data_IF_451965047109
#
_entry.id   IF_451965047109
#
_cell.length_a   1.000
_cell.length_b   1.000
_cell.length_c   1.000
_cell.angle_alpha   90.00
_cell.angle_beta   90.00
_cell.angle_gamma   90.00
#
_symmetry.space_group_name_H-M   'P 1'
#
loop_
_entity.id
_entity.type
_entity.pdbx_description
1 polymer ?
#
# COMPACT_ATOMS: atom_id res chain seq x y z
N UNK A 1 -1.95 -16.35 31.95
CA UNK A 1 -2.76 -17.15 31.17
C UNK A 1 -2.97 -16.35 29.66
N UNK A 2 -3.11 -17.44 28.90
CA UNK A 2 -4.00 -17.16 27.60
C UNK A 2 -4.55 -15.36 27.33
N UNK A 3 -5.69 -15.63 27.93
CA UNK A 3 -5.98 -14.32 28.17
C UNK A 3 -5.44 -13.22 28.76
N UNK A 4 -4.58 -12.99 29.50
CA UNK A 4 -3.81 -12.13 30.20
C UNK A 4 -2.83 -11.37 28.77
N UNK A 5 -2.14 -12.85 27.85
CA UNK A 5 -1.14 -12.53 26.57
C UNK A 5 -2.06 -12.02 25.54
N UNK A 6 -3.49 -12.00 25.32
CA UNK A 6 -4.25 -11.26 24.23
C UNK A 6 -4.50 -9.85 24.39
N UNK A 7 -4.75 -9.91 26.15
CA UNK A 7 -4.97 -8.39 26.78
C UNK A 7 -3.86 -7.46 26.85
N UNK A 8 -2.88 -7.96 26.80
CA UNK A 8 -1.43 -7.37 26.43
C UNK A 8 -1.46 -6.98 24.90
N UNK A 9 -1.84 -7.61 24.18
CA UNK A 9 -1.05 -7.68 22.61
C UNK A 9 -2.31 -6.88 21.95
N UNK A 10 -3.75 -6.91 22.68
CA UNK A 10 -4.79 -5.97 21.76
C UNK A 10 -4.04 -4.18 22.15
N UNK A 11 -3.54 -4.11 23.63
CA UNK A 11 -3.36 -2.91 24.00
C UNK A 11 -1.59 -2.32 23.22
N UNK A 12 -1.01 -3.42 22.84
CA UNK A 12 0.50 -3.42 22.51
C UNK A 12 1.11 -3.15 21.20
N UNK A 13 -0.19 -3.86 20.12
CA UNK A 13 0.36 -4.28 18.69
C UNK A 13 -0.40 -2.79 18.15
N UNK A 14 0.60 -1.63 18.10
CA UNK A 14 0.98 -0.64 17.43
C UNK A 14 1.96 -0.61 16.13
N UNK A 15 1.89 -0.29 15.38
CA UNK A 15 2.90 -0.28 13.96
C UNK A 15 2.72 0.88 12.75
N UNK A 16 3.89 1.93 12.53
CA UNK A 16 3.71 3.09 11.62
C UNK A 16 4.02 2.98 10.21
N UNK A 17 3.77 1.03 9.61
CA UNK A 17 3.62 0.83 8.31
C UNK A 17 2.21 0.83 7.74
N UNK A 18 1.52 1.43 7.71
CA UNK A 18 0.19 1.04 7.35
C UNK A 18 0.44 1.56 6.11
N UNK A 19 -0.24 0.65 5.09
CA UNK A 19 -0.30 0.38 3.57
C UNK A 19 -1.24 0.18 2.95
N UNK A 20 -1.36 0.00 1.68
CA UNK A 20 -2.47 -0.86 1.34
C UNK A 20 -3.81 -0.57 0.60
N UNK A 21 -3.92 0.65 1.09
CA UNK A 21 -5.47 1.73 1.20
C UNK A 21 -5.71 1.96 -0.55
N UNK A 22 -4.74 1.86 -1.41
CA UNK A 22 -4.91 2.31 -2.85
C UNK A 22 -3.95 1.22 -3.83
N UNK A 23 -4.45 0.17 -3.66
CA UNK A 23 -4.27 -1.25 -4.32
C UNK A 23 -3.69 -0.76 -5.57
N UNK A 24 -2.88 -1.21 -6.64
CA UNK A 24 -2.34 -1.85 -7.68
C UNK A 24 -3.41 -2.71 -8.14
N UNK A 25 -4.51 -2.80 -9.12
CA UNK A 25 -4.67 -4.03 -9.75
C UNK A 25 -5.87 -3.49 -11.53
N UNK A 26 -5.98 -4.65 -11.24
CA UNK A 26 -6.94 -4.99 -12.71
C UNK A 26 -8.31 -3.75 -12.49
N UNK A 27 -8.77 -2.94 -13.87
CA UNK A 27 -10.18 -2.63 -13.48
C UNK A 27 -11.23 -3.07 -13.15
N UNK A 28 -10.92 -4.67 -13.44
CA UNK A 28 -11.95 -5.75 -13.18
C UNK A 28 -11.90 -5.94 -11.36
N UNK A 29 -11.01 -5.79 -11.22
CA UNK A 29 -10.46 -5.79 -9.53
C UNK A 29 -11.77 -4.94 -8.62
N UNK A 30 -12.64 -5.20 -8.32
CA UNK A 30 -13.57 -4.15 -7.29
C UNK A 30 -12.76 -3.48 -6.51
N UNK A 31 -11.45 -4.16 -6.06
CA UNK A 31 -10.43 -3.34 -4.67
C UNK A 31 -9.51 -2.39 -5.61
N UNK A 32 -9.09 -2.51 -6.27
CA UNK A 32 -8.19 -2.30 -6.96
C UNK A 32 -8.70 0.08 -7.17
N UNK A 33 -7.50 0.22 -6.88
CA UNK A 33 -8.04 1.83 -6.96
C UNK A 33 -7.13 2.58 -7.95
N UNK A 34 -5.88 1.72 -8.05
CA UNK A 34 -5.00 2.38 -9.32
C UNK A 34 -4.86 1.57 -10.26
N UNK A 35 -4.38 1.81 -11.25
CA UNK A 35 -3.36 0.73 -12.50
C UNK A 35 -2.00 0.79 -12.55
N UNK A 36 -1.78 -0.30 -13.40
CA UNK A 36 -0.36 -0.41 -12.86
C UNK A 36 0.58 0.66 -13.49
N UNK A 37 0.38 1.67 -14.17
CA UNK A 37 0.83 3.05 -14.28
C UNK A 37 0.24 4.06 -13.09
N UNK A 38 -0.03 3.31 -12.17
CA UNK A 38 -0.56 4.65 -10.76
C UNK A 38 -1.40 5.54 -11.38
N UNK A 39 -2.06 5.21 -12.39
CA UNK A 39 -3.18 6.09 -12.33
C UNK A 39 -4.74 5.96 -11.65
N UNK A 40 -5.41 6.22 -11.03
CA UNK A 40 -6.97 6.61 -10.48
C UNK A 40 -7.19 6.34 -11.29
N UNK A 41 -7.92 5.10 -11.31
CA UNK A 41 -9.77 3.86 -11.73
C UNK A 41 -10.62 5.10 -12.02
N UNK A 42 -11.28 5.90 -13.35
CA UNK A 42 -12.37 6.25 -13.17
C UNK A 42 -11.81 8.22 -12.89
N UNK A 43 -10.71 8.14 -12.52
CA UNK A 43 -10.23 10.01 -12.50
C UNK A 43 -9.18 10.45 -13.59
N UNK A 44 -9.51 11.65 -14.08
CA UNK A 44 -7.98 12.13 -15.16
C UNK A 44 -7.33 12.59 -14.60
N UNK A 45 -6.25 12.64 -14.98
CA UNK A 45 -4.76 13.40 -14.37
C UNK A 45 -4.44 13.25 -12.74
N UNK A 46 -4.31 12.51 -12.19
CA UNK A 46 -4.54 11.54 -10.57
C UNK A 46 -3.85 10.54 -10.73
N UNK A 47 -2.47 10.29 -9.68
CA UNK A 47 -1.60 9.18 -9.36
C UNK A 47 -1.54 9.34 -8.17
N UNK A 48 -1.47 8.14 -8.05
CA UNK A 48 -1.27 7.89 -6.09
C UNK A 48 0.30 7.66 -6.28
N UNK A 49 1.48 7.52 -5.48
CA UNK A 49 2.62 6.53 -5.30
C UNK A 49 3.04 7.11 -3.84
N UNK A 50 2.73 6.15 -3.28
CA UNK A 50 3.36 5.98 -1.67
C UNK A 50 2.79 4.65 -1.38
N UNK A 51 3.41 4.41 -0.20
CA UNK A 51 2.88 2.71 0.13
C UNK A 51 1.62 2.42 0.16
N UNK A 52 0.40 2.96 0.06
CA UNK A 52 -0.80 2.65 -0.09
C UNK A 52 -0.97 1.69 -1.25
N UNK A 53 -0.23 2.03 -2.34
CA UNK A 53 -0.41 1.71 -3.93
C UNK A 53 0.28 -0.22 -3.60
N UNK A 54 0.62 -0.77 -2.90
CA UNK A 54 1.05 -1.78 -2.57
C UNK A 54 0.07 -3.03 -2.65
N UNK A 55 -0.48 -4.09 -3.16
CA UNK A 55 -1.73 -4.63 -3.53
C UNK A 55 -1.76 -5.55 -2.16
N UNK A 56 -0.85 -5.39 -1.32
CA UNK A 56 -0.66 -6.11 0.14
C UNK A 56 0.49 -5.45 0.80
N UNK A 57 0.69 -5.91 2.39
CA UNK A 57 1.50 -5.17 3.24
C UNK A 57 3.02 -5.91 2.56
N UNK A 58 3.92 -5.34 2.18
CA UNK A 58 5.31 -5.71 1.89
C UNK A 58 5.67 -6.31 3.45
N UNK A 59 6.51 -7.73 2.88
CA UNK A 59 7.02 -8.19 3.80
C UNK A 59 8.35 -7.80 4.39
N UNK A 60 8.87 -6.82 3.09
CA UNK A 60 10.31 -5.94 4.62
C UNK A 60 10.17 -4.72 4.64
N UNK A 61 10.93 -3.62 5.52
CA UNK A 61 10.66 -2.76 6.49
C UNK A 61 9.66 -1.99 4.94
N UNK A 62 9.33 -1.04 5.09
CA UNK A 62 8.46 -0.05 4.00
C UNK A 62 9.25 0.65 3.11
N UNK A 63 10.33 1.65 3.83
CA UNK A 63 11.06 2.66 3.29
C UNK A 63 11.35 2.09 2.16
N UNK A 64 12.02 0.60 1.98
CA UNK A 64 12.62 0.27 0.82
C UNK A 64 11.76 -0.36 -0.15
N UNK A 65 10.59 -0.73 -0.46
CA UNK A 65 9.74 -1.05 -1.77
C UNK A 65 8.80 0.38 -1.57
N UNK A 66 8.55 1.11 -0.78
CA UNK A 66 8.35 2.14 -0.87
C UNK A 66 9.57 3.42 -2.05
N UNK A 67 10.60 3.08 -1.73
CA UNK A 67 11.64 3.73 -2.61
C UNK A 67 11.51 3.12 -4.19
N UNK A 68 11.10 1.40 -3.94
CA UNK A 68 11.40 0.94 -5.40
C UNK A 68 10.12 1.26 -6.19
N UNK A 69 9.21 1.38 -5.66
CA UNK A 69 8.05 1.57 -6.10
C UNK A 69 7.99 3.20 -6.71
N UNK A 70 8.58 3.97 -5.69
CA UNK A 70 8.94 5.72 -6.10
C UNK A 70 9.66 5.50 -7.41
N UNK A 71 10.87 4.89 -7.80
CA UNK A 71 12.01 4.83 -9.02
C UNK A 71 10.87 4.11 -10.18
N UNK A 72 10.15 3.22 -9.84
CA UNK A 72 9.70 3.12 -11.07
C UNK A 72 8.26 3.94 -11.47
N UNK A 73 8.07 4.77 -10.43
CA UNK A 73 6.75 5.74 -10.58
C UNK A 73 7.86 6.72 -11.84
N UNK A 74 9.21 7.03 -11.47
CA UNK A 74 9.63 8.63 -11.93
C UNK A 74 9.62 8.09 -13.50
N UNK A 75 9.98 6.76 -14.22
CA UNK A 75 10.21 5.94 -15.38
C UNK A 75 8.92 6.15 -15.81
N UNK A 76 8.42 5.85 -15.18
CA UNK A 76 6.55 5.50 -15.86
C UNK A 76 6.16 7.06 -16.23
N UNK A 77 6.16 8.50 -15.33
CA UNK A 77 5.76 9.50 -15.33
C UNK A 77 6.45 10.52 -16.00
N UNK A 78 7.78 10.86 -15.31
CA UNK A 78 8.59 11.87 -16.43
C UNK A 78 9.67 11.35 -17.30
#
# INVERSE_FOLDING_TARGET
TDEEQLEYFRHQSFGHHASSTCAIGSAKDPMAVVDSKFRVHGVRNLRVVDASVFPHVPGAFPVLPTYIISDKASKDIL
#
